data_IF_407375232140
#
_entry.id   IF_407375232140
#
_cell.length_a   1.000
_cell.length_b   1.000
_cell.length_c   1.000
_cell.angle_alpha   90.00
_cell.angle_beta   90.00
_cell.angle_gamma   90.00
#
_symmetry.space_group_name_H-M   'P 1'
#
loop_
_entity.id
_entity.type
_entity.pdbx_description
1 polymer ?
#
# COMPACT_ATOMS: atom_id res chain seq x y z
N UNK A 1 -22.96 1.58 -1.80
CA UNK A 1 -21.78 2.07 -2.22
C UNK A 1 -20.72 2.39 -1.35
N UNK A 2 -19.69 1.39 -1.38
CA UNK A 2 -18.16 0.79 -0.95
C UNK A 2 -17.70 2.61 -0.36
N UNK A 3 -17.22 2.79 0.85
CA UNK A 3 -16.80 4.06 1.73
C UNK A 3 -15.15 3.42 1.87
N UNK A 4 -14.42 4.16 1.12
CA UNK A 4 -13.01 3.61 1.45
C UNK A 4 -11.86 4.45 2.00
N UNK A 5 -11.01 4.43 2.68
CA UNK A 5 -9.73 5.37 3.09
C UNK A 5 -8.55 5.43 2.19
N UNK A 6 -7.93 6.40 1.52
CA UNK A 6 -6.33 6.43 1.51
C UNK A 6 -5.33 6.12 2.49
N UNK A 7 -4.50 5.53 2.22
CA UNK A 7 -3.13 5.41 3.64
C UNK A 7 -2.23 5.59 2.61
N UNK A 8 -1.74 6.96 2.65
CA UNK A 8 -0.69 7.62 2.07
C UNK A 8 0.13 8.67 3.33
N UNK A 9 0.09 8.69 4.39
CA UNK A 9 1.22 9.37 5.10
C UNK A 9 1.30 8.37 6.60
N UNK A 10 2.26 8.67 7.37
CA UNK A 10 3.06 8.25 8.35
C UNK A 10 1.74 7.91 9.42
N UNK A 11 1.00 9.50 9.84
CA UNK A 11 -0.28 9.25 10.35
C UNK A 11 -1.86 8.41 10.21
N UNK A 12 -1.66 8.25 9.16
CA UNK A 12 -2.37 7.44 8.56
C UNK A 12 -2.62 5.62 8.75
N UNK A 13 -1.10 5.38 8.42
CA UNK A 13 -0.80 4.17 8.95
C UNK A 13 -1.23 4.23 10.48
N UNK A 14 -0.77 5.12 11.14
CA UNK A 14 -0.43 4.89 12.74
C UNK A 14 -2.01 4.90 13.37
N UNK A 15 -3.04 5.54 12.66
CA UNK A 15 -4.84 5.79 13.04
C UNK A 15 -5.18 4.65 12.18
N UNK A 16 -5.09 4.27 11.25
CA UNK A 16 -5.85 2.92 10.31
C UNK A 16 -6.40 2.10 10.89
N UNK A 17 -5.89 1.39 12.09
CA UNK A 17 -6.66 0.64 13.20
C UNK A 17 -7.59 1.10 13.21
N UNK A 18 -7.89 2.23 13.84
CA UNK A 18 -9.40 2.91 14.22
C UNK A 18 -10.04 3.41 13.45
N UNK A 19 -10.21 3.23 12.03
CA UNK A 19 -11.12 3.49 11.02
C UNK A 19 -11.22 2.47 10.59
N UNK A 20 -11.28 1.18 11.26
CA UNK A 20 -11.55 -0.40 10.82
C UNK A 20 -13.06 -0.10 10.67
N UNK A 21 -13.77 0.31 11.76
CA UNK A 21 -15.70 0.48 12.38
C UNK A 21 -16.15 1.43 10.62
N UNK A 22 -15.19 1.90 10.58
CA UNK A 22 -15.74 3.39 9.51
C UNK A 22 -15.77 3.20 8.21
N UNK A 23 -14.91 2.14 7.33
CA UNK A 23 -14.62 1.71 6.21
C UNK A 23 -14.90 0.50 5.33
N UNK A 24 -14.80 0.29 4.56
CA UNK A 24 -15.22 -1.04 3.54
C UNK A 24 -13.68 -1.44 3.18
N UNK A 25 -12.99 -0.85 2.82
CA UNK A 25 -11.72 -0.97 2.35
C UNK A 25 -10.74 0.24 2.77
N UNK A 26 -9.50 -0.41 2.43
CA UNK A 26 -7.89 0.41 2.55
C UNK A 26 -7.58 0.51 1.19
N UNK A 27 -6.65 1.88 0.71
CA UNK A 27 -6.26 1.83 -0.42
C UNK A 27 -4.59 3.09 0.00
N UNK A 28 -3.79 1.77 0.17
CA UNK A 28 -2.49 2.14 0.00
C UNK A 28 -1.67 3.02 -1.07
N UNK A 29 -1.71 4.43 -0.63
CA UNK A 29 -1.16 5.54 -1.73
C UNK A 29 0.28 5.88 -1.87
N UNK A 30 0.95 5.14 -2.78
CA UNK A 30 2.57 4.92 -1.98
C UNK A 30 3.39 6.18 -2.52
N UNK A 31 2.65 6.83 -3.48
CA UNK A 31 3.39 8.20 -3.84
C UNK A 31 3.57 9.08 -2.96
N UNK A 32 2.46 9.71 -2.52
CA UNK A 32 2.63 10.76 -1.17
C UNK A 32 2.99 10.13 0.05
N UNK A 33 3.33 8.58 0.49
CA UNK A 33 3.48 8.30 1.40
C UNK A 33 5.56 8.30 1.47
N UNK A 34 6.04 7.90 -0.03
CA UNK A 34 7.16 8.20 -0.20
C UNK A 34 7.66 9.64 -0.33
N UNK A 35 6.66 10.07 -0.78
CA UNK A 35 7.28 11.83 -0.81
C UNK A 35 7.13 12.13 0.63
N UNK A 36 6.36 12.04 1.59
CA UNK A 36 6.25 12.13 3.14
C UNK A 36 7.31 11.60 3.55
N UNK A 37 7.78 10.49 3.47
CA UNK A 37 9.21 9.86 4.15
C UNK A 37 10.30 10.67 3.20
N UNK A 38 10.79 11.74 2.49
CA UNK A 38 11.54 12.14 2.05
C UNK A 38 12.59 11.30 1.27
N UNK A 39 12.01 10.18 0.88
CA UNK A 39 12.49 8.84 0.09
C UNK A 39 12.44 9.52 -1.75
N UNK A 40 13.56 9.54 -2.54
CA UNK A 40 13.33 9.69 -3.76
C UNK A 40 12.82 8.59 -4.34
N UNK A 41 11.61 8.89 -5.07
CA UNK A 41 10.80 8.26 -6.21
C UNK A 41 11.66 7.53 -6.83
N UNK A 42 13.23 7.40 -7.36
CA UNK A 42 14.16 6.89 -8.22
C UNK A 42 14.76 5.52 -7.45
N UNK A 43 14.93 6.06 -5.96
CA UNK A 43 15.61 4.76 -4.79
C UNK A 43 14.41 3.69 -4.32
N UNK A 44 13.35 3.94 -4.85
CA UNK A 44 11.86 3.41 -4.62
C UNK A 44 11.64 2.27 -3.94
N UNK A 45 12.77 0.81 -3.66
CA UNK A 45 12.57 -0.05 -3.01
C UNK A 45 13.92 -0.21 -1.88
N UNK A 46 14.79 0.42 -1.65
CA UNK A 46 16.06 0.41 -0.45
C UNK A 46 15.46 0.37 0.82
N UNK A 47 14.56 1.30 1.07
CA UNK A 47 13.89 2.06 2.50
C UNK A 47 13.33 1.05 3.20
N UNK A 48 14.16 0.41 4.14
CA UNK A 48 13.87 -0.53 5.63
C UNK A 48 12.85 -0.01 6.31
N UNK A 49 12.81 1.17 6.11
CA UNK A 49 12.12 2.43 7.41
C UNK A 49 10.42 2.25 6.34
N UNK A 50 10.58 1.96 5.57
CA UNK A 50 9.17 2.69 4.77
C UNK A 50 8.57 0.87 4.56
N UNK A 51 9.52 -0.61 4.46
CA UNK A 51 9.21 -1.23 4.22
C UNK A 51 8.63 -1.80 5.00
N UNK A 52 9.20 -1.80 6.42
CA UNK A 52 8.67 -2.02 7.94
C UNK A 52 7.36 -1.22 8.51
N UNK A 53 7.33 0.28 7.88
CA UNK A 53 5.69 0.55 8.28
C UNK A 53 5.08 -0.34 7.74
N UNK A 54 4.84 -0.36 5.99
CA UNK A 54 3.85 -0.91 5.29
C UNK A 54 3.44 -2.11 5.77
N UNK A 55 4.68 -2.92 6.36
CA UNK A 55 4.76 -4.37 6.73
C UNK A 55 4.41 -4.23 8.22
N UNK A 56 4.22 -3.26 9.24
CA UNK A 56 3.65 -3.23 10.51
C UNK A 56 1.90 -3.06 9.66
N UNK A 57 1.48 -2.04 9.05
CA UNK A 57 0.21 -2.26 8.47
C UNK A 57 -0.26 -3.12 8.14
N UNK A 58 0.19 -3.97 7.48
CA UNK A 58 -0.25 -5.39 7.14
C UNK A 58 -0.37 -6.52 7.83
N UNK A 59 0.52 -6.51 8.74
CA UNK A 59 0.55 -7.23 9.82
C UNK A 59 -0.42 -6.84 11.30
N UNK A 60 -0.80 -5.94 10.91
CA UNK A 60 -1.94 -5.15 11.80
C UNK A 60 -2.99 -6.28 12.07
N UNK A 61 -3.29 -6.44 13.43
CA UNK A 61 -4.99 -7.74 13.25
C UNK A 61 -6.01 -6.96 13.32
N UNK A 62 -6.16 -5.79 13.26
CA UNK A 62 -7.22 -4.95 13.49
C UNK A 62 -7.69 -4.82 11.90
N UNK A 63 -6.85 -5.39 11.01
CA UNK A 63 -6.77 -4.62 9.89
C UNK A 63 -6.73 -5.92 8.63
N UNK A 64 -7.07 -6.89 9.09
CA UNK A 64 -6.41 -8.25 8.35
C UNK A 64 -7.58 -8.66 7.82
N UNK A 65 -9.12 -8.38 8.22
CA UNK A 65 -10.38 -8.25 7.70
C UNK A 65 -11.04 -7.38 6.87
N UNK A 66 -10.48 -6.30 6.67
CA UNK A 66 -10.32 -5.48 5.42
C UNK A 66 -9.70 -5.18 4.71
N UNK A 67 -10.10 -5.65 3.12
CA UNK A 67 -9.90 -5.64 2.12
C UNK A 67 -8.71 -4.22 1.99
N UNK A 68 -7.39 -4.43 1.55
CA UNK A 68 -6.37 -3.78 1.25
C UNK A 68 -6.05 -3.44 0.20
N UNK A 69 -6.10 -2.88 -1.05
CA UNK A 69 -5.44 -2.53 -1.98
C UNK A 69 -4.38 -1.61 -2.10
N UNK A 70 -3.42 -1.52 -2.89
CA UNK A 70 -1.97 -0.82 -3.22
C UNK A 70 -2.18 -0.35 -4.32
N UNK A 71 -1.75 1.54 -4.54
CA UNK A 71 -2.12 1.87 -5.42
C UNK A 71 -0.82 2.75 -5.96
N UNK A 72 -0.03 3.27 -6.91
CA UNK A 72 0.56 4.35 -6.92
C UNK A 72 2.04 3.41 -7.59
N UNK A 73 3.31 4.27 -7.08
CA UNK A 73 4.47 3.91 -8.30
C UNK A 73 5.26 2.40 -7.27
N UNK A 74 4.39 1.85 -6.53
CA UNK A 74 4.88 0.44 -5.66
C UNK A 74 4.23 -0.42 -6.62
N UNK A 75 2.99 -0.27 -6.68
CA UNK A 75 2.15 -1.25 -7.10
C UNK A 75 2.19 -1.35 -8.95
N UNK A 76 3.49 -0.37 -9.38
CA UNK A 76 3.99 -0.76 -10.68
C UNK A 76 5.31 -1.57 -10.86
N UNK A 77 5.73 -1.62 -9.57
CA UNK A 77 7.25 -1.97 -9.52
C UNK A 77 6.79 -3.77 -9.08
N UNK A 78 7.64 -4.47 -10.03
CA UNK A 78 7.59 -6.24 -9.90
C UNK A 78 8.12 -6.51 -8.50
N UNK A 79 9.10 -6.15 -8.16
CA UNK A 79 9.66 -6.14 -7.27
C UNK A 79 8.96 -5.99 -5.78
N UNK A 80 8.32 -4.86 -5.82
CA UNK A 80 7.31 -4.25 -4.57
C UNK A 80 6.12 -5.17 -4.89
N UNK A 81 5.58 -5.65 -5.55
CA UNK A 81 4.31 -6.70 -6.03
C UNK A 81 4.98 -8.29 -5.57
N UNK A 82 5.64 -8.36 -6.01
CA UNK A 82 6.07 -9.33 -5.15
C UNK A 82 6.13 -10.09 -3.97
N UNK A 83 7.04 -8.98 -2.98
CA UNK A 83 6.56 -8.56 -1.44
C UNK A 83 5.50 -8.13 -0.90
N UNK A 84 4.42 -7.36 -2.19
CA UNK A 84 2.92 -7.47 -1.39
C UNK A 84 2.07 -8.64 -1.33
N UNK A 85 2.55 -9.51 -2.26
CA UNK A 85 1.53 -10.87 -2.83
C UNK A 85 2.20 -11.59 -1.43
N UNK A 86 3.45 -11.89 -0.88
CA UNK A 86 3.90 -12.40 -0.10
C UNK A 86 3.60 -12.19 1.47
N UNK A 87 2.53 -10.98 1.36
CA UNK A 87 2.41 -10.40 2.36
C UNK A 87 0.76 -10.63 2.63
N UNK A 88 0.29 -11.15 1.66
CA UNK A 88 -1.10 -11.23 1.43
C UNK A 88 -2.14 -10.62 0.52
N UNK A 89 -1.23 -9.32 0.30
CA UNK A 89 -1.89 -8.13 -0.87
C UNK A 89 -2.32 -9.05 -1.98
N UNK A 90 -3.97 -9.06 -2.34
CA UNK A 90 -4.40 -9.20 -3.78
C UNK A 90 -4.67 -8.83 -4.93
N UNK A 91 -5.07 -6.97 -4.44
CA UNK A 91 -5.53 -6.14 -5.33
C UNK A 91 -4.53 -4.87 -5.23
N UNK A 92 -4.01 -4.57 -6.78
CA UNK A 92 -3.58 -3.71 -7.28
C UNK A 92 -3.57 -2.74 -8.40
N UNK A 93 -3.83 -1.53 -7.76
CA UNK A 93 -4.72 -0.60 -9.17
C UNK A 93 -3.31 0.06 -9.76
N UNK A 94 -3.10 0.10 -10.85
CA UNK A 94 -1.88 0.49 -11.88
C UNK A 94 -2.70 0.81 -13.33
N UNK A 95 -1.64 1.98 -13.66
CA UNK A 95 -2.23 2.44 -15.32
C UNK A 95 -2.40 1.38 -16.19
N UNK A 96 -3.66 1.49 -17.20
CA UNK A 96 -4.03 0.62 -18.18
C UNK A 96 -2.56 0.02 -18.93
N UNK A 97 -1.46 1.04 -19.23
CA UNK A 97 -0.50 1.09 -19.94
C UNK A 97 0.36 -0.39 -19.29
N UNK A 98 -0.10 -0.22 -18.18
CA UNK A 98 1.08 -1.04 -17.14
C UNK A 98 1.01 -2.82 -17.34
N UNK A 99 -0.49 -2.86 -17.07
CA UNK A 99 -1.39 -4.11 -17.10
C UNK A 99 -1.10 -5.66 -17.46
N UNK A 100 -0.68 -5.45 -18.22
CA UNK A 100 -0.19 -6.40 -19.40
C UNK A 100 0.72 -7.14 -18.84
N UNK A 101 2.13 -6.22 -18.27
CA UNK A 101 3.41 -6.75 -18.16
C UNK A 101 3.71 -7.16 -16.62
N UNK A 102 2.60 -6.28 -16.21
CA UNK A 102 2.28 -7.15 -14.53
C UNK A 102 1.64 -8.20 -14.50
N UNK A 103 0.76 -8.85 -15.14
CA UNK A 103 -0.02 -10.14 -14.98
C UNK A 103 0.81 -11.56 -15.71
N UNK A 104 1.88 -11.42 -15.97
CA UNK A 104 2.80 -12.42 -16.27
C UNK A 104 3.45 -13.50 -15.03
#
# INVERSE_FOLDING_TARGET
IPLGVMIESRSAIQRSAAWVPWVDFFSLGTNDLLRNERIDQKEKIGSTLLWNRIYSLIQDERMKNIPLEVCGILAENPKAITRFIDWGIKTFVIPWTKSSKLKR
#
